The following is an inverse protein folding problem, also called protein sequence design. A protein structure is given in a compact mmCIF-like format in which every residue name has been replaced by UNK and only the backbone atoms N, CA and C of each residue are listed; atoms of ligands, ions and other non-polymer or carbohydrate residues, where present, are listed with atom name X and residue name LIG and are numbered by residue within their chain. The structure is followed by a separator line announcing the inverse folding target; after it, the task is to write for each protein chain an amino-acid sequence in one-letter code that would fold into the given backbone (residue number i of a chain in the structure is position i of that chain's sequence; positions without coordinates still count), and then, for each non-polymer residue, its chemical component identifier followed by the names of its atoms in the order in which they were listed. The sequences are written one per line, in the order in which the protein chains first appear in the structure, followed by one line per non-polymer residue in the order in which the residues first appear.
data_IF_778251746878
#
_entry.id   IF_778251746878
#
_cell.length_a   1.000
_cell.length_b   1.000
_cell.length_c   1.000
_cell.angle_alpha   90.00
_cell.angle_beta   90.00
_cell.angle_gamma   90.00
#
_symmetry.space_group_name_H-M   'P 1'
#
loop_
_entity.id
_entity.type
_entity.pdbx_description
1 polymer ?
#
# COMPACT_ATOMS: atom_id res chain seq x y z
N UNK A 1 17.87 -61.59 -24.49
CA UNK A 1 16.35 -61.01 -24.28
C UNK A 1 16.53 -59.98 -23.33
N UNK A 2 16.74 -58.94 -23.62
CA UNK A 2 17.00 -57.94 -23.22
C UNK A 2 16.38 -56.92 -22.48
N UNK A 3 15.66 -56.81 -21.63
CA UNK A 3 14.79 -56.01 -21.15
C UNK A 3 15.14 -54.72 -20.64
N UNK A 4 14.61 -53.83 -21.37
CA UNK A 4 14.92 -52.49 -21.12
C UNK A 4 14.16 -51.54 -20.35
N UNK A 5 14.45 -51.29 -18.84
CA UNK A 5 13.53 -50.53 -18.43
C UNK A 5 13.41 -48.89 -18.22
N UNK A 6 12.57 -48.86 -18.76
CA UNK A 6 12.56 -47.15 -18.95
C UNK A 6 12.09 -46.56 -17.89
N UNK A 7 13.32 -45.52 -17.06
CA UNK A 7 12.79 -45.12 -15.94
C UNK A 7 11.77 -43.93 -16.55
N UNK A 8 10.76 -43.68 -15.72
CA UNK A 8 9.91 -42.23 -15.58
C UNK A 8 10.65 -41.72 -14.73
N UNK A 9 11.02 -40.46 -15.06
CA UNK A 9 11.46 -39.26 -14.15
C UNK A 9 10.21 -38.90 -14.01
N UNK A 10 9.99 -38.58 -12.47
CA UNK A 10 9.07 -37.87 -11.56
C UNK A 10 9.12 -36.43 -11.53
N UNK A 11 9.32 -35.40 -12.52
CA UNK A 11 9.65 -34.15 -12.05
C UNK A 11 8.74 -33.20 -10.79
N UNK A 12 9.43 -33.40 -9.64
CA UNK A 12 8.11 -32.63 -8.53
C UNK A 12 8.76 -31.05 -9.17
N UNK A 13 7.46 -30.21 -9.91
CA UNK A 13 7.25 -29.01 -9.75
C UNK A 13 7.34 -28.34 -8.48
N UNK A 14 8.87 -27.63 -8.12
CA UNK A 14 8.53 -26.86 -7.13
C UNK A 14 7.88 -25.86 -7.19
N UNK A 15 6.57 -25.43 -6.57
CA UNK A 15 5.90 -24.02 -6.54
C UNK A 15 6.40 -23.31 -6.26
N UNK A 16 7.12 -21.99 -7.32
CA UNK A 16 7.32 -20.78 -6.97
C UNK A 16 6.33 -20.17 -6.22
N UNK A 17 7.35 -19.42 -4.55
CA UNK A 17 6.20 -18.87 -3.99
C UNK A 17 5.37 -17.50 -4.87
N UNK A 18 4.48 -17.27 -5.39
CA UNK A 18 3.83 -16.28 -6.04
C UNK A 18 4.21 -14.82 -4.94
N UNK A 19 4.99 -14.10 -6.17
CA UNK A 19 5.17 -13.14 -5.43
C UNK A 19 4.60 -12.33 -5.75
N UNK A 20 3.68 -12.00 -4.10
CA UNK A 20 1.96 -11.33 -4.27
C UNK A 20 2.26 -9.72 -4.97
N UNK A 21 2.27 -9.10 -5.98
CA UNK A 21 2.27 -8.26 -7.04
C UNK A 21 2.02 -7.26 -5.65
N UNK A 22 2.59 -5.88 -6.24
CA UNK A 22 2.80 -4.71 -5.00
C UNK A 22 1.35 -4.11 -5.37
N UNK A 23 0.41 -4.05 -4.20
CA UNK A 23 -0.66 -3.04 -4.86
C UNK A 23 -0.88 -1.65 -5.60
N UNK A 24 0.07 -1.96 -5.78
CA UNK A 24 0.72 -0.09 -6.64
C UNK A 24 1.26 0.10 -7.62
N UNK A 25 1.17 1.08 -8.31
CA UNK A 25 2.37 1.25 -9.16
C UNK A 25 2.43 2.84 -9.24
N UNK A 26 3.82 3.33 -9.67
CA UNK A 26 4.53 3.77 -9.56
C UNK A 26 5.53 4.16 -10.64
N UNK A 27 5.58 5.47 -10.60
CA UNK A 27 6.72 5.82 -11.73
C UNK A 27 7.28 7.34 -11.12
N UNK A 28 8.72 7.26 -10.92
CA UNK A 28 9.30 8.38 -10.01
C UNK A 28 10.55 8.66 -10.99
N UNK A 29 10.84 10.56 -11.89
CA UNK A 29 11.88 10.86 -12.55
C UNK A 29 12.40 11.92 -11.68
N UNK A 30 13.56 12.10 -11.99
CA UNK A 30 14.54 13.01 -11.03
C UNK A 30 13.66 14.33 -10.72
N UNK A 31 13.59 14.76 -9.82
CA UNK A 31 13.08 16.28 -9.56
C UNK A 31 11.73 16.70 -9.86
N UNK A 32 10.59 15.85 -10.16
CA UNK A 32 9.36 15.42 -10.14
C UNK A 32 8.46 14.88 -9.05
N UNK A 33 7.36 15.08 -8.81
CA UNK A 33 6.69 14.43 -8.09
C UNK A 33 6.45 13.05 -9.20
N UNK A 34 6.25 12.05 -7.86
CA UNK A 34 6.02 10.73 -8.38
C UNK A 34 4.76 10.33 -8.99
N UNK A 35 4.64 9.70 -10.14
CA UNK A 35 2.92 9.43 -10.63
C UNK A 35 2.75 7.88 -10.12
N UNK A 36 1.72 7.68 -9.65
CA UNK A 36 1.14 7.08 -9.35
C UNK A 36 -0.57 6.34 -9.72
N UNK A 37 -0.75 5.09 -9.60
CA UNK A 37 -1.90 4.67 -10.47
C UNK A 37 -3.38 4.96 -9.13
N UNK A 38 -4.33 5.34 -9.60
CA UNK A 38 -5.14 6.29 -8.95
C UNK A 38 -5.68 5.40 -7.61
N UNK A 39 -5.35 4.41 -7.26
CA UNK A 39 -6.01 3.94 -5.82
C UNK A 39 -4.95 4.42 -4.83
N UNK A 40 -3.94 4.05 -5.51
CA UNK A 40 -1.96 4.93 -4.53
C UNK A 40 -2.58 6.73 -4.24
N UNK A 41 -3.12 7.23 -5.55
CA UNK A 41 -3.22 8.90 -5.70
C UNK A 41 -4.15 9.21 -4.97
N UNK A 42 -5.57 7.89 -5.03
CA UNK A 42 -6.53 8.56 -3.92
C UNK A 42 -6.23 8.16 -2.23
N UNK A 43 -5.62 7.14 -2.13
CA UNK A 43 -5.00 7.13 -0.70
C UNK A 43 -3.96 8.05 0.16
N UNK A 44 -3.06 8.32 -1.12
CA UNK A 44 -2.52 9.79 -0.30
C UNK A 44 -3.31 10.84 -0.11
N UNK A 45 -4.17 10.84 -1.19
CA UNK A 45 -5.00 11.97 -0.80
C UNK A 45 -5.88 12.32 0.67
N UNK A 46 -6.39 11.33 0.91
CA UNK A 46 -7.31 10.50 2.02
C UNK A 46 -6.28 10.74 3.61
N UNK A 47 -4.97 10.25 2.81
CA UNK A 47 -4.06 9.93 4.46
C UNK A 47 -3.75 11.84 4.68
N UNK A 48 -3.17 12.78 3.75
CA UNK A 48 -3.17 14.07 3.59
C UNK A 48 -4.21 14.85 4.44
N UNK A 49 -5.53 14.72 4.02
CA UNK A 49 -6.79 14.92 4.65
C UNK A 49 -7.24 14.81 5.96
N UNK A 50 -6.60 13.28 6.33
CA UNK A 50 -7.47 13.11 7.28
C UNK A 50 -6.40 12.38 8.35
N UNK A 51 -5.04 11.94 8.03
CA UNK A 51 -4.23 10.91 8.85
C UNK A 51 -2.92 11.97 8.95
N UNK A 52 -2.31 12.65 7.96
CA UNK A 52 -1.36 13.46 8.14
C UNK A 52 -0.96 14.68 9.31
N UNK A 53 -2.63 14.77 9.96
CA UNK A 53 -2.42 16.04 11.21
C UNK A 53 -1.55 15.11 12.07
N UNK A 54 -1.65 13.84 12.48
CA UNK A 54 -1.18 13.38 13.48
C UNK A 54 0.00 12.30 13.44
N UNK A 55 -0.29 11.77 12.24
CA UNK A 55 0.99 10.75 11.49
C UNK A 55 1.96 11.39 10.77
N UNK A 56 2.01 12.98 10.63
CA UNK A 56 3.16 13.86 9.85
C UNK A 56 2.58 13.19 8.04
N UNK A 57 2.87 14.34 7.35
CA UNK A 57 2.75 14.17 5.97
C UNK A 57 4.06 13.13 5.01
N UNK A 58 4.95 12.85 5.87
CA UNK A 58 5.82 11.72 5.79
C UNK A 58 5.64 10.08 5.92
N UNK A 59 4.39 10.17 6.56
CA UNK A 59 3.90 9.13 7.95
C UNK A 59 5.05 8.57 8.74
N UNK A 60 5.98 9.37 9.23
CA UNK A 60 6.96 9.13 10.17
C UNK A 60 6.60 9.37 11.28
N UNK A 61 5.05 10.23 11.92
CA UNK A 61 4.50 10.55 13.06
C UNK A 61 5.32 11.36 13.41
N UNK A 62 4.33 11.80 14.63
CA UNK A 62 4.32 13.13 15.77
C UNK A 62 4.51 12.96 17.02
N UNK A 63 4.49 13.99 17.91
CA UNK A 63 4.48 13.67 19.03
C UNK A 63 2.74 13.06 19.59
N UNK A 64 2.06 13.42 18.50
CA UNK A 64 0.56 12.46 18.75
C UNK A 64 0.26 11.08 18.06
N UNK A 65 1.13 10.90 17.43
CA UNK A 65 0.91 9.25 16.49
C UNK A 65 2.42 8.69 16.12
N UNK A 66 2.13 7.34 16.32
CA UNK A 66 3.27 7.16 15.82
C UNK A 66 3.76 7.05 14.83
N UNK A 67 5.37 6.36 14.30
CA UNK A 67 5.84 6.32 13.01
C UNK A 67 5.15 4.76 12.32
N UNK A 68 4.64 4.95 10.95
CA UNK A 68 3.47 3.97 10.45
C UNK A 68 4.55 3.37 9.71
N UNK A 69 6.00 3.72 9.60
CA UNK A 69 7.09 3.21 8.85
C UNK A 69 7.35 2.07 9.01
N UNK A 70 7.90 2.05 10.61
CA UNK A 70 8.20 1.39 11.71
C UNK A 70 6.52 0.34 12.01
N UNK A 71 5.64 1.02 12.32
CA UNK A 71 4.75 0.30 13.09
C UNK A 71 3.57 -0.81 11.98
N UNK A 72 3.65 -0.46 10.62
CA UNK A 72 3.04 -0.90 9.49
C UNK A 72 4.05 -2.39 8.75
N UNK A 73 4.94 -2.18 9.05
CA UNK A 73 6.16 -3.22 8.30
C UNK A 73 6.02 -4.32 8.47
N UNK A 74 5.18 -5.26 9.38
CA UNK A 74 4.78 -6.58 9.13
C UNK A 74 3.40 -6.82 9.19
N UNK A 75 2.14 -5.51 8.92
CA UNK A 75 1.39 -5.72 9.12
C UNK A 75 0.53 -6.36 7.83
N UNK A 76 -0.46 -7.05 8.33
CA UNK A 76 -1.61 -7.73 7.35
C UNK A 76 -2.29 -6.26 6.60
N UNK A 77 -3.11 -6.64 5.39
CA UNK A 77 -4.02 -5.60 4.75
C UNK A 77 -5.31 -5.93 5.98
N UNK A 78 -5.83 -7.06 6.12
CA UNK A 78 -6.30 -7.04 7.61
C UNK A 78 -6.01 -6.47 8.69
N UNK A 79 -5.19 -6.95 9.01
CA UNK A 79 -4.88 -6.06 10.51
C UNK A 79 -4.68 -4.53 10.52
N UNK A 80 -4.59 -4.62 9.35
CA UNK A 80 -4.33 -2.70 8.86
C UNK A 80 -6.19 -1.59 9.00
N UNK A 81 -7.23 -2.75 8.36
CA UNK A 81 -8.18 -2.38 8.53
C UNK A 81 -9.27 -2.32 9.79
N UNK A 82 -8.86 -3.25 10.78
CA UNK A 82 -9.43 -3.88 11.63
C UNK A 82 -8.39 -2.37 13.14
N UNK A 83 -7.87 -2.16 12.79
CA UNK A 83 -7.30 -0.68 13.53
C UNK A 83 -7.62 0.11 13.15
N UNK A 84 -8.16 0.27 11.72
CA UNK A 84 -8.57 1.58 11.47
C UNK A 84 -10.48 1.42 11.99
N UNK A 85 -10.53 0.03 11.87
CA UNK A 85 -12.21 0.29 12.34
C UNK A 85 -12.65 0.41 14.06
N UNK A 86 -11.24 -0.11 15.03
CA UNK A 86 -11.67 -0.07 16.26
C UNK A 86 -10.64 1.13 17.08
N UNK A 87 -10.20 2.02 15.67
CA UNK A 87 -9.03 2.74 16.63
C UNK A 87 -8.14 2.52 17.05
N UNK A 88 -7.35 3.15 18.53
CA UNK A 88 -6.49 2.71 19.77
C UNK A 88 -6.69 4.03 20.41
N UNK A 89 -6.99 3.59 21.74
CA UNK A 89 -7.12 4.12 22.95
C UNK A 89 -5.93 3.41 24.13
N UNK A 90 -5.00 4.25 24.43
CA UNK A 90 -3.97 4.24 24.93
C UNK A 90 -3.32 5.15 25.94
N UNK A 91 -2.52 5.16 26.82
CA UNK A 91 -2.15 6.34 28.01
C UNK A 91 -1.68 7.56 27.17
N UNK A 92 -1.12 7.34 26.08
CA UNK A 92 -0.04 7.82 25.30
C UNK A 92 -0.34 8.79 24.10
N UNK A 93 -1.37 8.03 23.72
CA UNK A 93 -2.46 8.07 22.33
C UNK A 93 -3.11 7.40 22.12
N UNK A 94 -4.16 8.64 20.90
CA UNK A 94 -5.76 8.19 21.06
C UNK A 94 -6.03 8.07 19.53
N UNK A 95 -6.53 7.28 18.77
CA UNK A 95 -6.62 7.28 17.29
C UNK A 95 -7.95 6.65 17.28
N UNK A 96 -9.21 7.60 16.98
CA UNK A 96 -10.43 7.53 16.79
C UNK A 96 -10.44 6.53 16.05
N UNK A 97 -11.73 5.89 16.13
CA UNK A 97 -12.15 4.66 15.20
C UNK A 97 -12.89 5.24 13.58
N UNK A 98 -12.45 5.11 12.75
CA UNK A 98 -12.70 4.94 11.61
C UNK A 98 -13.65 4.39 10.78
N UNK A 99 -14.26 3.20 10.96
CA UNK A 99 -14.87 2.33 10.35
C UNK A 99 -16.10 2.61 9.85
N UNK A 100 -16.65 4.28 10.58
CA UNK A 100 -18.15 4.88 10.14
C UNK A 100 -17.71 6.13 9.77
N UNK A 101 -16.77 6.52 9.36
CA UNK A 101 -15.97 7.77 8.77
C UNK A 101 -15.97 7.87 7.21
N UNK A 102 -17.36 8.50 6.63
CA UNK A 102 -17.34 8.24 5.29
C UNK A 102 -16.18 8.99 4.30
N UNK A 103 -15.43 9.72 5.24
CA UNK A 103 -13.86 10.31 4.32
C UNK A 103 -12.87 9.31 4.28
N UNK A 104 -13.17 8.23 5.40
CA UNK A 104 -12.04 7.47 5.37
C UNK A 104 -12.59 5.80 5.45
N UNK A 105 -13.33 5.59 5.59
CA UNK A 105 -14.25 4.17 5.42
C UNK A 105 -14.29 3.43 4.25
N UNK A 106 -14.51 3.86 3.16
CA UNK A 106 -14.72 4.00 1.28
C UNK A 106 -13.45 3.21 0.92
N UNK A 107 -12.11 4.02 1.97
CA UNK A 107 -10.91 4.03 1.19
C UNK A 107 -9.92 3.45 2.20
N UNK A 108 -10.37 2.26 2.04
CA UNK A 108 -9.13 1.72 3.12
C UNK A 108 -8.14 0.74 1.86
N UNK A 109 -8.52 0.36 0.95
CA UNK A 109 -7.65 -0.12 0.17
C UNK A 109 -6.95 0.86 -0.86
N UNK A 110 -7.33 2.01 -1.01
CA UNK A 110 -6.36 3.16 -1.66
C UNK A 110 -4.93 3.62 -0.74
N UNK A 111 -5.97 3.63 0.83
CA UNK A 111 -4.98 4.10 2.04
C UNK A 111 -3.66 2.45 2.28
N UNK A 112 -4.70 1.84 2.03
CA UNK A 112 -3.22 0.63 2.20
C UNK A 112 -2.66 0.32 0.84
N UNK A 113 -2.70 0.93 -0.11
CA UNK A 113 -1.95 0.99 -1.41
C UNK A 113 -0.81 2.07 -1.44
N UNK A 114 -1.33 2.84 -0.81
CA UNK A 114 -0.41 4.20 -0.54
C UNK A 114 0.55 4.05 0.68
N UNK A 115 0.10 3.52 1.85
CA UNK A 115 1.22 3.17 2.72
C UNK A 115 1.85 1.99 2.92
N UNK A 116 1.27 1.00 1.76
CA UNK A 116 2.64 -0.30 1.42
C UNK A 116 3.78 0.42 0.46
N UNK A 117 3.65 1.24 -0.66
CA UNK A 117 4.10 2.34 -1.16
C UNK A 117 5.34 2.67 -0.62
N UNK A 118 4.89 3.57 0.74
CA UNK A 118 5.65 4.24 1.58
C UNK A 118 6.51 3.26 2.36
N UNK A 119 5.95 2.28 2.57
CA UNK A 119 6.92 1.82 3.50
C UNK A 119 7.64 0.67 2.94
N UNK A 120 7.23 0.40 1.84
CA UNK A 120 8.26 -0.61 0.84
C UNK A 120 9.29 0.54 0.35
N UNK A 121 9.63 1.62 0.50
CA UNK A 121 10.36 2.97 0.18
C UNK A 121 10.56 2.98 -1.41
N UNK A 122 8.93 2.59 -1.94
CA UNK A 122 9.06 2.81 -3.78
C UNK A 122 8.90 4.26 -3.82
N UNK A 123 7.49 4.70 -2.77
CA UNK A 123 7.42 5.96 -3.08
C UNK A 123 7.73 7.30 -1.94
N UNK A 124 8.67 8.26 -2.15
CA UNK A 124 9.49 9.22 -1.72
C UNK A 124 8.48 10.13 -0.96
N UNK A 125 8.76 10.41 0.20
CA UNK A 125 8.02 11.33 1.13
C UNK A 125 7.66 13.04 -0.51
N UNK A 126 6.32 13.56 -0.42
CA UNK A 126 6.29 14.42 -1.37
C UNK A 126 5.12 14.42 -1.88
N UNK A 127 4.11 15.18 -2.72
CA UNK A 127 2.98 15.77 -3.48
C UNK A 127 3.30 14.45 -4.59
N UNK A 128 2.04 13.86 -5.00
CA UNK A 128 2.09 12.94 -6.10
C UNK A 128 1.30 13.60 -7.35
N UNK A 129 1.57 13.12 -8.67
CA UNK A 129 0.47 12.94 -9.23
C UNK A 129 -0.08 11.55 -9.72
N UNK A 130 -1.64 11.53 -10.80
CA UNK A 130 -1.77 10.46 -11.21
C UNK A 130 -0.75 9.63 -12.22
N UNK A 131 -0.73 8.24 -12.47
CA UNK A 131 -0.47 7.76 -13.99
C UNK A 131 -1.52 8.51 -14.90
N UNK A 132 -1.88 9.09 -15.89
CA UNK A 132 -2.75 9.39 -16.70
C UNK A 132 -3.16 7.99 -17.32
N UNK A 133 -4.00 7.47 -17.46
CA UNK A 133 -4.31 6.24 -18.62
C UNK A 133 -4.09 6.62 -19.76
N UNK A 134 -3.45 6.12 -20.30
CA UNK A 134 -3.14 6.62 -21.91
C UNK A 134 -4.74 6.28 -22.54
N UNK A 135 -5.10 7.13 -22.25
CA UNK A 135 -6.44 7.13 -23.02
C UNK A 135 -6.10 7.76 -24.74
N UNK A 136 -6.28 6.94 -25.61
CA UNK A 136 -5.77 7.10 -27.02
C UNK A 136 -6.67 7.76 -27.37
N UNK A 137 -6.94 9.25 -26.95
CA UNK A 137 -7.49 10.05 -28.17
C UNK A 137 -7.80 9.83 -28.91
N UNK A 138 -8.12 9.50 -30.14
CA UNK A 138 -8.37 9.60 -31.54
C UNK A 138 -9.15 10.64 -32.14
N UNK A 139 -8.26 11.72 -31.77
CA UNK A 139 -9.12 12.24 -32.39
C UNK A 139 -9.66 12.28 -34.30
N UNK A 140 -10.92 12.38 -33.64
CA UNK A 140 -11.50 11.94 -35.18
C UNK A 140 -11.65 13.30 -35.96
#
# INVERSE_FOLDING_TARGET
MLVLCAALGCQAGAAQPSVEAAPYEIECEPDQPCRVDLATYIGWRVFQAQCATCHAADVRGSSFAPDLMLRMGGMTQRDFFAALDRGYFGPQSTMPPRGRDPNVAPYYDELWSFLRARIAGDLPPGPVTRLEEDEGVTAD
#
